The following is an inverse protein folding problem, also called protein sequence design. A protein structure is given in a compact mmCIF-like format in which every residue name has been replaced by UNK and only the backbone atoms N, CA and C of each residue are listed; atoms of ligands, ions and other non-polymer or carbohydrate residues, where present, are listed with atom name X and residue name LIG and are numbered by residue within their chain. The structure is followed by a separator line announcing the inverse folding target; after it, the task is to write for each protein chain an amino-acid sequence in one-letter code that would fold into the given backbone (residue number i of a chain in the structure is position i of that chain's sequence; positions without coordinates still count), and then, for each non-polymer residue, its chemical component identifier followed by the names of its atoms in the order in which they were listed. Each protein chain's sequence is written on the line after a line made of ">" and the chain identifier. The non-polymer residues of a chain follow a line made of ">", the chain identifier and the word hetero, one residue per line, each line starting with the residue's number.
data_IF_445146335253
#
_entry.id   IF_445146335253
#
_cell.length_a   1.000
_cell.length_b   1.000
_cell.length_c   1.000
_cell.angle_alpha   90.00
_cell.angle_beta   90.00
_cell.angle_gamma   90.00
#
_symmetry.space_group_name_H-M   'P 1'
#
loop_
_entity.id
_entity.type
_entity.pdbx_description
1 polymer ?
#
# COMPACT_ATOMS: atom_id res chain seq x y z
N UNK A 1 9.84 -17.32 -41.22
CA UNK A 1 9.16 -17.41 -40.22
C UNK A 1 7.73 -17.96 -40.60
N UNK A 2 7.28 -19.29 -40.29
CA UNK A 2 5.98 -19.96 -40.32
C UNK A 2 5.31 -19.74 -39.21
N UNK A 3 4.37 -19.09 -39.04
CA UNK A 3 3.05 -19.24 -38.49
C UNK A 3 2.69 -17.18 -37.84
N UNK A 4 3.34 -16.25 -38.14
CA UNK A 4 3.15 -14.49 -38.05
C UNK A 4 2.31 -14.39 -38.55
N UNK A 5 0.74 -13.69 -38.23
CA UNK A 5 0.17 -13.01 -39.19
C UNK A 5 0.81 -11.56 -40.19
N UNK A 6 0.96 -11.28 -41.03
CA UNK A 6 0.84 -10.14 -41.65
C UNK A 6 -0.03 -8.87 -41.16
N UNK A 7 0.97 -7.74 -40.81
CA UNK A 7 0.48 -6.40 -40.47
C UNK A 7 0.44 -5.75 -41.63
N UNK A 8 -0.68 -4.47 -41.29
CA UNK A 8 -1.27 -3.51 -41.99
C UNK A 8 0.60 -2.93 -42.36
N UNK A 9 1.33 -2.88 -40.89
CA UNK A 9 2.50 -1.82 -41.45
C UNK A 9 3.21 -3.08 -42.45
N UNK A 10 3.98 -4.17 -42.18
CA UNK A 10 4.30 -4.72 -43.41
C UNK A 10 4.00 -4.38 -44.80
N UNK A 11 2.43 -4.52 -44.84
CA UNK A 11 1.97 -4.35 -46.19
C UNK A 11 2.24 -3.07 -46.56
N UNK A 12 1.74 -2.12 -45.79
CA UNK A 12 2.09 -0.43 -46.13
C UNK A 12 3.74 -0.28 -46.51
N UNK A 13 4.57 -1.06 -45.60
CA UNK A 13 6.28 -0.99 -45.91
C UNK A 13 6.47 -1.51 -47.72
N UNK A 14 6.15 -2.71 -47.73
CA UNK A 14 5.74 -3.44 -48.69
C UNK A 14 5.46 -2.91 -50.09
N UNK A 15 4.21 -2.00 -50.25
CA UNK A 15 3.89 -0.95 -50.77
C UNK A 15 4.37 0.00 -51.21
N UNK A 16 5.33 0.79 -50.59
CA UNK A 16 6.31 1.89 -50.59
C UNK A 16 7.56 1.45 -51.11
N UNK A 17 7.90 0.41 -51.27
CA UNK A 17 9.06 -0.61 -51.37
C UNK A 17 9.30 -1.18 -53.11
N UNK A 18 8.06 -1.22 -53.01
CA UNK A 18 7.52 -1.62 -54.39
C UNK A 18 7.47 -0.51 -55.39
N UNK A 19 7.35 0.82 -55.17
CA UNK A 19 7.61 1.60 -56.25
C UNK A 19 9.18 1.67 -56.80
N UNK A 20 10.00 1.33 -55.91
CA UNK A 20 11.69 1.33 -56.15
C UNK A 20 12.44 0.14 -56.66
N UNK A 21 11.68 -1.11 -56.15
CA UNK A 21 12.74 -2.37 -56.14
C UNK A 21 11.74 -3.53 -56.77
N UNK A 22 12.12 -4.66 -57.16
CA UNK A 22 11.30 -5.45 -57.47
C UNK A 22 10.77 -6.19 -56.36
N UNK A 23 9.94 -7.37 -56.88
CA UNK A 23 8.89 -7.68 -55.75
C UNK A 23 9.44 -7.96 -55.12
N UNK A 24 10.72 -9.19 -55.31
CA UNK A 24 11.43 -10.15 -53.91
C UNK A 24 12.29 -9.29 -53.25
N UNK A 25 12.57 -8.44 -54.08
CA UNK A 25 13.48 -6.96 -52.95
C UNK A 25 12.64 -6.56 -51.89
N UNK A 26 11.50 -6.03 -52.49
CA UNK A 26 10.49 -5.37 -51.43
C UNK A 26 10.05 -6.20 -50.59
N UNK A 27 9.81 -7.25 -51.05
CA UNK A 27 9.41 -8.25 -49.92
C UNK A 27 10.44 -8.84 -48.78
N UNK A 28 11.74 -8.95 -49.41
CA UNK A 28 12.55 -9.07 -48.48
C UNK A 28 12.72 -8.15 -47.31
N UNK A 29 12.82 -7.03 -47.69
CA UNK A 29 13.03 -5.63 -46.91
C UNK A 29 11.75 -5.58 -45.65
N UNK A 30 10.35 -6.17 -46.64
CA UNK A 30 9.53 -5.67 -45.54
C UNK A 30 8.76 -6.86 -44.90
N UNK A 31 10.14 -8.00 -44.74
CA UNK A 31 10.01 -9.48 -43.97
C UNK A 31 8.93 -10.21 -44.18
N UNK A 32 8.41 -10.38 -45.79
CA UNK A 32 6.92 -10.43 -46.27
C UNK A 32 7.83 -12.22 -46.95
N UNK A 33 6.98 -12.86 -46.68
CA UNK A 33 7.41 -13.74 -47.94
C UNK A 33 6.93 -13.87 -49.37
N UNK A 34 7.84 -14.55 -50.26
CA UNK A 34 7.74 -13.99 -52.01
C UNK A 34 6.26 -14.63 -52.33
N UNK A 35 5.95 -15.15 -52.07
CA UNK A 35 4.46 -15.82 -52.37
C UNK A 35 3.22 -14.73 -51.81
N UNK A 36 3.66 -14.26 -50.32
CA UNK A 36 2.65 -13.28 -50.31
C UNK A 36 2.92 -11.65 -50.93
N UNK A 37 3.95 -11.53 -51.18
CA UNK A 37 4.08 -10.15 -51.64
C UNK A 37 3.46 -10.18 -53.21
N UNK A 38 3.38 -11.26 -53.79
CA UNK A 38 2.65 -11.45 -55.16
C UNK A 38 1.29 -11.70 -54.66
N UNK A 39 0.52 -11.95 -53.59
CA UNK A 39 -0.64 -11.81 -53.56
C UNK A 39 -0.91 -10.47 -52.97
N UNK A 40 -0.47 -9.81 -52.59
CA UNK A 40 -0.77 -8.28 -52.05
C UNK A 40 -0.37 -7.32 -53.18
N UNK A 41 0.36 -8.01 -54.26
CA UNK A 41 0.21 -6.85 -55.44
C UNK A 41 -0.47 -7.35 -56.21
N UNK A 42 -1.27 -8.93 -56.32
CA UNK A 42 -2.58 -9.08 -56.78
C UNK A 42 -4.23 -8.45 -56.22
N UNK A 43 -3.95 -7.85 -54.98
CA UNK A 43 -4.62 -7.63 -54.00
C UNK A 43 -4.60 -6.40 -52.90
N UNK A 44 -4.39 -5.67 -53.34
CA UNK A 44 -4.04 -4.31 -52.34
C UNK A 44 -4.51 -3.76 -50.83
N UNK A 45 -5.79 -5.22 -50.69
CA UNK A 45 -6.44 -4.36 -49.31
C UNK A 45 -5.47 -4.93 -47.87
N UNK A 46 -5.91 -4.18 -46.93
CA UNK A 46 -5.06 -4.11 -45.89
C UNK A 46 -5.53 -5.79 -45.08
N UNK A 47 -4.60 -6.49 -44.12
CA UNK A 47 -5.30 -7.19 -43.67
C UNK A 47 -6.11 -7.35 -43.01
N UNK A 48 -5.86 -5.93 -42.08
CA UNK A 48 -7.49 -5.48 -41.13
C UNK A 48 -8.57 -5.00 -42.00
N UNK A 49 -8.64 -4.41 -43.27
CA UNK A 49 -9.36 -4.39 -44.01
C UNK A 49 -10.33 -5.90 -44.99
N UNK A 50 -9.57 -6.70 -44.49
CA UNK A 50 -10.17 -8.26 -44.94
C UNK A 50 -10.64 -9.18 -43.94
N UNK A 51 -10.34 -8.81 -42.67
CA UNK A 51 -10.70 -9.27 -41.51
C UNK A 51 -12.29 -9.56 -41.29
N UNK A 52 -13.07 -10.53 -42.39
CA UNK A 52 -14.63 -11.06 -42.04
C UNK A 52 -14.42 -11.69 -40.52
N UNK A 53 -15.63 -10.69 -40.24
CA UNK A 53 -15.92 -11.29 -38.55
C UNK A 53 -16.01 -13.09 -38.60
N UNK A 54 -15.42 -14.00 -37.87
CA UNK A 54 -15.11 -15.37 -38.13
C UNK A 54 -16.87 -15.82 -37.46
N UNK A 55 -17.27 -16.29 -38.51
CA UNK A 55 -18.90 -16.94 -38.32
C UNK A 55 -18.74 -18.09 -37.67
N UNK A 56 -19.53 -18.10 -36.18
CA UNK A 56 -19.58 -19.13 -35.29
C UNK A 56 -19.70 -20.56 -35.58
N UNK A 57 -19.30 -21.44 -35.73
CA UNK A 57 -19.60 -22.62 -36.58
C UNK A 57 -19.94 -24.03 -35.74
N UNK A 58 -21.23 -23.57 -34.66
CA UNK A 58 -21.92 -24.15 -34.15
C UNK A 58 -22.89 -23.28 -33.53
N UNK A 59 -24.17 -23.61 -33.42
CA UNK A 59 -25.49 -23.01 -32.65
C UNK A 59 -24.75 -22.68 -31.05
N UNK A 60 -25.53 -21.73 -30.76
CA UNK A 60 -24.96 -21.12 -29.18
C UNK A 60 -26.11 -21.68 -28.94
N UNK A 61 -25.31 -22.80 -27.51
CA UNK A 61 -26.12 -22.93 -26.41
C UNK A 61 -26.75 -22.30 -25.35
N UNK A 62 -26.00 -21.31 -25.33
CA UNK A 62 -26.91 -19.69 -25.02
C UNK A 62 -27.74 -18.68 -25.35
N UNK A 63 -28.07 -19.30 -26.77
CA UNK A 63 -29.20 -18.15 -26.91
C UNK A 63 -30.68 -18.15 -26.10
N UNK A 64 -31.15 -18.96 -26.19
CA UNK A 64 -32.50 -19.18 -26.31
C UNK A 64 -32.97 -18.98 -24.35
N UNK A 65 -31.98 -19.07 -23.69
CA UNK A 65 -31.89 -19.25 -21.88
C UNK A 65 -31.22 -17.58 -21.95
N UNK A 66 -30.00 -17.17 -22.70
CA UNK A 66 -29.41 -15.86 -21.75
C UNK A 66 -30.62 -14.84 -21.89
N UNK A 67 -31.41 -14.65 -22.56
CA UNK A 67 -32.52 -12.94 -22.50
C UNK A 67 -33.58 -12.94 -21.76
N UNK A 68 -34.20 -15.14 -21.68
CA UNK A 68 -35.10 -15.23 -21.24
C UNK A 68 -34.95 -15.81 -19.77
N UNK A 69 -33.84 -16.18 -18.83
CA UNK A 69 -33.90 -16.04 -17.99
C UNK A 69 -32.31 -15.70 -16.87
N UNK A 70 -31.21 -15.71 -17.56
CA UNK A 70 -30.15 -14.90 -16.87
C UNK A 70 -30.06 -13.89 -17.02
N UNK A 71 -30.88 -12.85 -17.93
CA UNK A 71 -30.77 -11.02 -17.69
C UNK A 71 -32.26 -10.86 -16.90
N UNK A 72 -33.23 -11.78 -16.56
CA UNK A 72 -33.99 -11.57 -15.13
C UNK A 72 -33.45 -11.59 -13.95
N UNK A 73 -32.43 -13.06 -13.71
CA UNK A 73 -31.99 -13.30 -12.55
C UNK A 73 -30.60 -12.13 -11.99
N UNK A 74 -30.03 -11.72 -13.49
CA UNK A 74 -29.29 -10.44 -13.05
C UNK A 74 -30.15 -9.04 -12.80
N UNK A 75 -31.02 -8.53 -12.90
CA UNK A 75 -32.03 -7.65 -12.70
C UNK A 75 -32.59 -7.84 -11.42
N UNK A 76 -32.80 -8.83 -10.91
CA UNK A 76 -33.07 -9.47 -9.59
C UNK A 76 -32.47 -9.40 -8.90
N UNK A 77 -31.20 -9.84 -9.14
CA UNK A 77 -29.67 -9.82 -7.77
C UNK A 77 -28.86 -9.41 -8.43
N UNK A 78 -28.47 -7.85 -9.08
CA UNK A 78 -27.47 -7.25 -9.62
C UNK A 78 -25.97 -7.60 -9.05
N UNK A 79 -25.57 -8.44 -7.70
CA UNK A 79 -24.09 -8.94 -7.11
C UNK A 79 -24.20 -9.64 -7.21
N UNK A 80 -25.11 -11.04 -8.17
CA UNK A 80 -24.89 -12.53 -7.91
C UNK A 80 -23.79 -12.89 -8.51
N UNK A 81 -22.92 -13.68 -8.09
CA UNK A 81 -22.09 -14.23 -9.20
C UNK A 81 -21.80 -15.15 -10.10
N UNK A 82 -21.16 -14.50 -11.02
CA UNK A 82 -21.73 -15.34 -12.34
C UNK A 82 -21.11 -16.37 -12.77
N UNK A 83 -20.52 -17.33 -11.69
CA UNK A 83 -20.20 -18.69 -11.42
C UNK A 83 -21.52 -19.07 -10.92
N UNK A 84 -22.33 -18.57 -9.91
CA UNK A 84 -23.53 -18.85 -8.94
C UNK A 84 -24.35 -18.67 -10.30
N UNK A 85 -24.72 -18.25 -11.44
CA UNK A 85 -25.48 -18.03 -12.12
C UNK A 85 -24.97 -18.60 -13.37
N UNK A 86 -24.17 -19.67 -13.61
CA UNK A 86 -23.73 -20.50 -14.38
C UNK A 86 -24.25 -21.78 -13.73
N UNK A 87 -23.62 -22.11 -12.08
CA UNK A 87 -24.20 -23.77 -11.42
C UNK A 87 -25.49 -23.50 -11.74
N UNK A 88 -26.12 -22.22 -11.51
CA UNK A 88 -27.79 -22.48 -11.64
C UNK A 88 -28.25 -22.69 -13.08
N UNK A 89 -27.56 -22.23 -13.77
CA UNK A 89 -27.86 -23.11 -15.25
C UNK A 89 -28.03 -24.31 -15.77
N UNK A 90 -26.60 -25.05 -15.10
CA UNK A 90 -26.43 -26.22 -15.33
C UNK A 90 -27.55 -27.21 -14.59
N UNK A 91 -28.08 -26.49 -13.41
CA UNK A 91 -28.75 -27.45 -12.92
C UNK A 91 -30.33 -27.14 -13.60
N UNK A 92 -30.75 -26.02 -14.10
CA UNK A 92 -31.97 -25.84 -15.10
C UNK A 92 -31.90 -26.45 -16.80
N UNK A 93 -30.81 -26.84 -17.02
CA UNK A 93 -30.41 -27.13 -17.92
C UNK A 93 -29.37 -27.74 -18.06
N UNK A 94 -29.71 -29.43 -17.78
CA UNK A 94 -28.63 -30.70 -18.02
C UNK A 94 -28.15 -30.95 -19.21
N UNK A 95 -28.97 -30.48 -20.07
CA UNK A 95 -28.13 -31.04 -21.69
C UNK A 95 -27.12 -29.15 -21.88
N UNK A 96 -26.54 -28.30 -20.69
CA UNK A 96 -25.09 -27.58 -21.23
C UNK A 96 -24.36 -27.81 -20.60
N UNK A 97 -23.05 -27.91 -21.90
CA UNK A 97 -21.75 -28.61 -21.35
C UNK A 97 -20.97 -27.67 -20.51
N UNK A 98 -20.20 -28.21 -19.82
CA UNK A 98 -19.27 -27.04 -18.91
C UNK A 98 -18.28 -25.90 -19.65
N UNK A 99 -18.06 -26.73 -20.78
CA UNK A 99 -17.23 -25.55 -21.41
C UNK A 99 -17.83 -24.29 -21.89
N UNK A 100 -19.09 -23.97 -21.67
CA UNK A 100 -19.66 -22.79 -21.81
C UNK A 100 -19.58 -21.66 -20.57
N UNK A 101 -19.28 -22.07 -19.44
CA UNK A 101 -19.19 -21.31 -18.23
C UNK A 101 -18.46 -20.13 -19.10
N UNK A 102 -16.92 -20.20 -19.37
CA UNK A 102 -16.46 -18.63 -20.19
C UNK A 102 -17.19 -17.44 -21.12
N UNK A 103 -18.01 -18.62 -21.66
CA UNK A 103 -18.48 -17.68 -22.89
C UNK A 103 -20.22 -17.08 -21.79
N UNK A 104 -20.83 -17.64 -20.64
CA UNK A 104 -21.56 -17.22 -19.84
C UNK A 104 -21.11 -15.72 -19.07
N UNK A 105 -19.80 -16.25 -18.16
CA UNK A 105 -19.60 -14.90 -17.33
C UNK A 105 -18.89 -14.23 -18.36
N UNK A 106 -18.65 -14.10 -19.79
CA UNK A 106 -18.24 -12.94 -20.72
C UNK A 106 -19.92 -12.32 -20.81
N UNK A 107 -20.89 -12.74 -21.19
CA UNK A 107 -22.15 -11.99 -21.98
C UNK A 107 -22.72 -11.43 -20.43
N UNK A 108 -22.39 -11.91 -19.27
CA UNK A 108 -22.70 -11.43 -17.84
C UNK A 108 -21.84 -10.16 -17.75
N UNK A 109 -20.67 -10.57 -17.81
CA UNK A 109 -19.83 -8.76 -17.95
C UNK A 109 -20.14 -7.69 -18.77
N UNK A 110 -20.61 -8.50 -20.24
CA UNK A 110 -20.89 -7.61 -21.17
C UNK A 110 -22.29 -6.54 -20.56
N UNK A 111 -23.34 -7.50 -20.26
CA UNK A 111 -24.24 -6.97 -20.10
C UNK A 111 -24.15 -6.03 -19.04
N UNK A 112 -23.46 -6.48 -18.04
CA UNK A 112 -23.44 -5.23 -16.52
C UNK A 112 -22.79 -4.29 -16.65
N UNK A 113 -21.82 -3.82 -17.98
CA UNK A 113 -20.90 -3.01 -18.65
C UNK A 113 -22.22 -1.64 -19.33
N UNK A 114 -23.35 -2.18 -19.22
CA UNK A 114 -24.41 -1.25 -20.03
C UNK A 114 -25.56 -1.44 -19.54
N UNK A 115 -25.94 -2.40 -18.40
CA UNK A 115 -27.19 -2.19 -17.33
C UNK A 115 -26.93 -2.41 -16.01
N UNK A 116 -26.00 -2.54 -15.99
CA UNK A 116 -24.94 -3.00 -14.19
C UNK A 116 -25.17 -1.36 -13.99
N UNK A 117 -25.02 -1.01 -12.47
CA UNK A 117 -24.87 0.07 -11.74
C UNK A 117 -23.62 0.71 -12.26
N UNK A 118 -23.72 2.44 -12.07
CA UNK A 118 -22.09 2.90 -12.16
C UNK A 118 -20.60 2.35 -11.57
N UNK A 119 -19.90 1.55 -12.29
CA UNK A 119 -18.95 1.38 -11.18
C UNK A 119 -17.82 2.53 -11.12
N UNK A 120 -17.39 3.01 -9.55
CA UNK A 120 -17.14 4.08 -8.99
C UNK A 120 -15.00 3.49 -9.87
N UNK A 121 -15.57 5.32 -10.28
CA UNK A 121 -14.25 5.69 -10.81
C UNK A 121 -13.05 5.55 -10.10
N UNK A 122 -12.08 4.48 -10.19
CA UNK A 122 -10.90 3.98 -9.64
C UNK A 122 -9.96 5.33 -9.91
N UNK A 123 -9.15 6.27 -9.29
CA UNK A 123 -7.97 7.13 -9.68
C UNK A 123 -7.37 6.81 -9.11
N UNK A 124 -6.16 6.20 -10.09
CA UNK A 124 -4.67 5.44 -9.34
C UNK A 124 -4.51 6.56 -8.74
N UNK A 125 -4.17 6.73 -7.64
CA UNK A 125 -2.40 7.68 -7.08
C UNK A 125 -1.52 7.30 -8.02
N UNK A 126 -0.48 8.02 -8.47
CA UNK A 126 0.68 8.20 -8.75
C UNK A 126 1.49 8.52 -7.78
N UNK A 127 1.89 7.53 -6.94
CA UNK A 127 2.82 7.95 -5.91
C UNK A 127 4.35 8.48 -6.86
N UNK A 128 4.51 9.38 -6.10
CA UNK A 128 6.30 9.94 -6.87
C UNK A 128 7.05 9.32 -5.70
N UNK A 129 8.14 8.98 -6.15
CA UNK A 129 9.63 8.66 -5.32
C UNK A 129 9.80 9.89 -4.67
N UNK A 130 10.27 9.50 -3.20
CA UNK A 130 10.37 10.35 -1.87
C UNK A 130 9.54 11.27 -1.47
N UNK A 131 8.48 11.16 -1.69
CA UNK A 131 6.97 12.83 -1.97
C UNK A 131 6.71 12.28 -0.56
N UNK A 132 6.13 11.41 -0.23
CA UNK A 132 5.21 10.92 1.18
C UNK A 132 5.65 10.13 1.88
N UNK A 133 6.11 10.75 3.33
CA UNK A 133 6.03 9.10 4.76
C UNK A 133 5.26 9.47 5.22
N UNK A 134 4.41 8.38 5.90
CA UNK A 134 3.02 8.26 6.77
C UNK A 134 3.60 7.30 8.02
N UNK A 135 3.10 7.82 9.08
CA UNK A 135 2.97 7.45 10.22
C UNK A 135 1.89 7.39 11.16
N UNK A 136 1.79 6.11 11.30
CA UNK A 136 0.47 5.67 12.53
C UNK A 136 0.87 5.28 13.44
N UNK A 137 0.12 4.91 14.68
CA UNK A 137 0.15 3.71 15.80
C UNK A 137 -0.72 3.18 15.38
N UNK A 138 -0.60 1.68 15.95
CA UNK A 138 -1.71 0.76 16.05
C UNK A 138 -1.46 0.24 17.44
N UNK A 139 -2.78 -0.44 18.63
CA UNK A 139 -2.60 -1.29 19.41
C UNK A 139 -2.39 -2.67 19.07
N UNK A 140 -1.62 -3.52 19.86
CA UNK A 140 -1.44 -4.81 20.09
C UNK A 140 -1.64 -5.44 20.81
N UNK A 141 -2.83 -4.84 21.50
CA UNK A 141 -3.25 -6.06 22.82
C UNK A 141 -3.77 -6.96 22.56
N UNK A 142 -4.55 -7.12 21.46
CA UNK A 142 -5.41 -8.48 20.60
C UNK A 142 -4.33 -9.71 20.35
N UNK A 143 -3.20 -9.20 19.86
CA UNK A 143 -2.23 -10.24 20.12
C UNK A 143 -2.06 -10.89 21.48
N UNK A 144 -1.98 -10.68 22.58
CA UNK A 144 -1.87 -10.83 24.21
C UNK A 144 -0.07 -11.45 24.15
N UNK A 145 0.47 -10.30 23.55
CA UNK A 145 2.26 -10.61 23.54
C UNK A 145 2.44 -10.95 25.41
N UNK A 146 3.83 -12.00 25.33
CA UNK A 146 3.77 -11.59 27.20
C UNK A 146 5.49 -11.29 27.14
N UNK A 147 5.80 -10.96 28.21
CA UNK A 147 7.24 -10.89 28.69
C UNK A 147 7.51 -11.41 29.94
N UNK A 148 8.47 -12.26 29.70
CA UNK A 148 8.99 -13.67 30.90
C UNK A 148 7.32 -13.90 31.33
N UNK A 149 6.65 -14.20 30.91
CA UNK A 149 5.08 -14.98 31.62
C UNK A 149 4.33 -13.71 31.91
N UNK A 150 4.50 -12.31 31.81
CA UNK A 150 3.88 -11.02 31.94
C UNK A 150 3.45 -10.70 30.79
N UNK A 151 1.85 -9.89 30.97
CA UNK A 151 1.20 -9.68 29.93
C UNK A 151 1.91 -8.07 29.64
N UNK A 152 2.01 -7.65 27.82
CA UNK A 152 2.54 -6.41 27.48
C UNK A 152 1.42 -5.82 26.68
N UNK A 153 1.25 -4.60 27.61
CA UNK A 153 0.53 -3.56 26.51
C UNK A 153 1.45 -2.55 25.70
N UNK A 154 0.79 -2.54 24.70
CA UNK A 154 2.01 -1.75 24.15
C UNK A 154 1.26 -1.52 22.30
N UNK A 155 1.78 -0.05 21.89
CA UNK A 155 1.70 0.19 20.69
C UNK A 155 2.89 -0.12 19.95
N UNK A 156 2.45 -0.17 18.61
CA UNK A 156 2.96 -0.31 17.29
C UNK A 156 3.11 0.86 16.85
N UNK A 157 4.18 1.54 16.65
CA UNK A 157 4.65 2.67 15.87
C UNK A 157 4.94 2.10 14.33
N UNK A 158 4.16 2.47 13.57
CA UNK A 158 4.47 2.26 11.92
C UNK A 158 4.62 3.40 11.11
N UNK A 159 6.07 3.27 10.49
CA UNK A 159 6.36 4.30 9.59
C UNK A 159 6.42 3.60 7.93
N UNK A 160 5.72 4.23 7.10
CA UNK A 160 6.06 3.97 5.57
C UNK A 160 6.31 5.02 4.91
N UNK A 161 6.69 4.75 3.41
CA UNK A 161 7.10 5.45 1.98
C UNK A 161 5.96 5.03 1.13
N UNK A 162 4.95 5.97 0.97
CA UNK A 162 3.77 6.03 -0.26
C UNK A 162 3.98 5.51 -1.45
N UNK A 163 5.38 5.39 -1.90
CA UNK A 163 5.64 4.89 -2.97
C UNK A 163 6.63 3.42 -3.23
N UNK A 164 7.50 3.65 -2.51
CA UNK A 164 8.11 2.01 -2.67
C UNK A 164 7.50 0.87 -1.43
N UNK A 165 6.93 1.25 -0.71
CA UNK A 165 6.17 0.47 0.73
C UNK A 165 7.29 0.23 1.39
N UNK A 166 8.50 0.85 1.78
CA UNK A 166 9.05 0.82 2.79
C UNK A 166 8.30 0.89 4.19
N UNK A 167 8.89 0.03 4.72
CA UNK A 167 8.22 0.17 6.64
C UNK A 167 9.06 0.15 7.30
N UNK A 168 9.39 0.80 8.11
CA UNK A 168 9.83 0.60 10.07
C UNK A 168 8.98 0.71 11.15
N UNK A 169 8.92 -0.75 11.94
CA UNK A 169 8.38 -0.64 13.24
C UNK A 169 9.09 -0.31 14.62
N UNK A 170 8.23 -0.09 15.41
CA UNK A 170 8.88 0.39 16.83
C UNK A 170 7.77 -0.24 17.74
N UNK A 171 8.19 -0.13 19.07
CA UNK A 171 7.26 -1.01 20.38
C UNK A 171 7.24 0.05 21.04
N UNK A 172 6.06 0.71 21.16
CA UNK A 172 6.01 1.99 22.50
C UNK A 172 5.19 1.44 23.50
N UNK A 173 6.09 1.80 24.28
CA UNK A 173 5.30 1.44 26.17
C UNK A 173 4.33 2.32 26.36
N UNK A 174 4.91 4.01 26.12
CA UNK A 174 4.38 5.48 26.89
C UNK A 174 2.88 5.89 26.43
N UNK A 175 2.23 4.92 25.49
CA UNK A 175 1.08 5.60 25.14
C UNK A 175 1.18 5.81 23.58
N UNK A 176 0.31 6.97 23.22
CA UNK A 176 0.37 7.86 21.97
C UNK A 176 0.82 9.28 22.24
N UNK A 177 2.18 9.07 22.26
CA UNK A 177 3.28 10.46 22.59
C UNK A 177 4.01 11.20 21.58
N UNK A 178 3.74 12.24 21.53
CA UNK A 178 4.91 13.36 20.67
C UNK A 178 6.43 12.39 20.53
N UNK A 179 7.00 11.82 22.20
CA UNK A 179 8.09 11.43 22.02
C UNK A 179 8.56 10.10 21.53
N UNK A 180 7.15 9.44 21.07
CA UNK A 180 7.18 8.13 20.73
C UNK A 180 7.65 8.58 19.37
N UNK A 181 6.11 9.31 18.62
CA UNK A 181 6.25 9.54 17.50
C UNK A 181 7.89 10.10 16.82
N UNK A 182 8.77 11.09 17.33
CA UNK A 182 9.51 11.55 17.22
C UNK A 182 10.43 10.80 17.20
N UNK A 183 10.56 10.02 18.33
CA UNK A 183 11.79 8.86 18.31
C UNK A 183 11.59 7.28 16.70
N UNK A 184 10.05 7.20 16.55
CA UNK A 184 9.60 6.72 16.08
C UNK A 184 10.27 6.94 14.47
N UNK A 185 9.95 8.18 14.20
CA UNK A 185 10.12 8.49 13.26
C UNK A 185 11.76 8.89 12.69
N UNK A 186 12.46 9.51 13.42
CA UNK A 186 13.40 9.56 13.61
C UNK A 186 14.26 8.08 13.58
N UNK A 187 13.89 7.46 14.01
CA UNK A 187 14.46 6.01 13.74
C UNK A 187 14.37 5.22 12.17
N UNK A 188 13.22 5.66 11.74
CA UNK A 188 12.53 5.24 10.24
C UNK A 188 13.46 6.17 9.52
N UNK A 189 14.12 6.95 9.39
CA UNK A 189 14.34 8.03 8.72
C UNK A 189 16.22 7.72 8.60
N UNK A 190 16.61 8.02 9.93
CA UNK A 190 17.93 7.40 9.86
C UNK A 190 18.26 5.86 9.39
N UNK A 191 17.45 4.72 9.62
CA UNK A 191 17.87 3.35 8.91
C UNK A 191 17.39 3.40 7.28
N UNK A 192 16.51 4.31 6.98
CA UNK A 192 16.07 4.70 5.28
C UNK A 192 17.47 5.62 4.85
N UNK A 193 17.67 5.83 5.62
CA UNK A 193 19.49 7.09 4.99
C UNK A 193 18.73 8.02 4.36
N UNK A 194 17.54 9.11 4.05
CA UNK A 194 17.12 10.12 4.17
C UNK A 194 15.63 10.54 4.47
N UNK A 195 15.17 11.88 3.95
CA UNK A 195 13.62 11.97 4.65
C UNK A 195 12.43 12.60 3.10
N UNK A 196 11.52 12.08 3.41
CA UNK A 196 10.60 12.54 2.32
C UNK A 196 10.08 13.91 2.55
N UNK A 197 9.75 14.44 1.11
CA UNK A 197 9.19 15.94 1.05
C UNK A 197 8.10 16.23 2.05
N UNK A 198 7.27 15.33 1.68
CA UNK A 198 6.06 15.21 2.94
C UNK A 198 5.80 14.15 3.98
N UNK A 199 5.75 15.04 5.03
CA UNK A 199 5.34 14.03 6.44
C UNK A 199 4.04 14.16 7.09
N UNK A 200 3.22 13.26 6.94
CA UNK A 200 1.70 12.65 7.06
C UNK A 200 1.75 11.43 8.59
N UNK A 201 0.88 12.61 9.59
CA UNK A 201 0.79 11.57 10.78
C UNK A 201 -0.65 11.94 11.25
N UNK A 202 -1.71 10.97 11.54
CA UNK A 202 -2.80 10.88 11.90
C UNK A 202 -2.93 10.93 13.75
N UNK A 203 -1.93 10.14 14.01
CA UNK A 203 -1.97 10.23 15.41
C UNK A 203 -1.61 11.03 16.76
N UNK A 204 -1.26 12.27 15.92
CA UNK A 204 -0.94 13.27 16.74
C UNK A 204 -2.78 13.67 16.89
N UNK A 205 -3.48 13.48 16.05
CA UNK A 205 -5.12 14.46 16.82
C UNK A 205 -5.45 13.07 17.75
N UNK A 206 -5.32 11.87 18.10
CA UNK A 206 -5.54 11.20 19.30
C UNK A 206 -4.74 10.89 20.35
N UNK A 207 -3.71 12.04 20.30
CA UNK A 207 -2.81 12.60 21.48
C UNK A 207 -3.25 13.47 22.11
N UNK A 208 -3.60 14.48 20.72
CA UNK A 208 -4.42 15.42 21.37
C UNK A 208 -5.61 15.28 21.95
N UNK A 209 -6.20 14.34 21.99
CA UNK A 209 -8.22 14.36 23.14
C UNK A 209 -7.81 14.35 24.40
N UNK A 210 -6.56 14.27 25.16
CA UNK A 210 -6.66 14.16 26.19
C UNK A 210 -5.61 15.74 26.70
N UNK A 211 -5.14 16.36 26.30
CA UNK A 211 -4.77 17.56 26.12
C UNK A 211 -5.51 19.05 26.37
N UNK A 212 -5.34 19.71 26.62
CA UNK A 212 -5.20 21.22 27.26
C UNK A 212 -5.17 21.39 26.11
N UNK A 213 -5.65 22.95 25.68
CA UNK A 213 -5.71 24.15 24.20
C UNK A 213 -3.71 24.43 24.26
N UNK A 214 -2.92 25.04 25.32
CA UNK A 214 -1.49 25.29 25.33
C UNK A 214 -1.02 23.91 24.89
N UNK A 215 -0.90 22.96 25.49
CA UNK A 215 -0.43 21.00 25.32
C UNK A 215 -0.90 20.90 23.39
N UNK A 216 -1.49 21.19 22.92
CA UNK A 216 -2.15 20.95 21.71
C UNK A 216 -0.77 21.57 21.02
N UNK A 217 -0.92 23.14 21.26
CA UNK A 217 -0.08 24.01 20.55
C UNK A 217 1.06 23.74 20.52
N UNK A 218 1.53 23.33 21.79
CA UNK A 218 2.98 22.99 21.99
C UNK A 218 3.58 22.05 20.67
N UNK A 219 2.77 20.94 21.02
CA UNK A 219 3.12 19.73 20.48
C UNK A 219 3.25 19.99 18.84
N UNK A 220 2.28 20.65 18.40
CA UNK A 220 2.08 21.08 16.99
C UNK A 220 3.37 21.63 16.58
N UNK A 221 3.53 22.81 17.25
CA UNK A 221 5.24 23.48 17.39
C UNK A 221 6.08 22.35 17.56
N UNK A 222 6.32 21.83 18.44
CA UNK A 222 7.57 20.80 18.14
C UNK A 222 7.04 19.52 17.09
N UNK A 223 6.15 19.30 16.51
CA UNK A 223 6.05 18.34 15.15
C UNK A 223 6.90 19.59 14.19
N UNK A 224 6.04 20.60 14.19
CA UNK A 224 6.73 21.36 13.08
C UNK A 224 8.03 21.46 13.10
N UNK A 225 8.39 21.68 14.36
CA UNK A 225 9.97 22.00 14.53
C UNK A 225 10.83 20.37 13.93
N UNK A 226 10.46 19.28 14.50
CA UNK A 226 11.06 18.49 13.86
C UNK A 226 10.70 18.12 12.18
N UNK A 227 9.39 18.65 11.42
CA UNK A 227 9.57 18.05 10.28
C UNK A 227 10.49 19.06 9.70
N UNK A 228 10.79 20.08 10.15
CA UNK A 228 11.48 21.67 9.77
C UNK A 228 13.60 21.10 10.01
N UNK A 229 13.42 20.22 10.99
CA UNK A 229 14.72 19.74 10.71
C UNK A 229 15.09 18.99 9.86
N UNK A 230 14.52 18.21 9.51
CA UNK A 230 14.59 17.13 8.51
C UNK A 230 14.13 17.61 7.03
N UNK A 231 13.76 18.49 7.07
CA UNK A 231 13.42 19.43 5.75
C UNK A 231 11.99 18.86 5.35
N UNK A 232 11.46 18.30 6.04
CA UNK A 232 10.09 17.76 5.75
C UNK A 232 8.71 19.02 5.51
N UNK A 233 7.71 18.67 4.77
CA UNK A 233 6.72 19.23 5.20
C UNK A 233 5.85 18.73 5.48
N UNK A 234 4.96 19.22 7.02
CA UNK A 234 4.41 18.12 7.31
C UNK A 234 2.95 18.85 7.14
N UNK A 235 1.99 17.82 6.67
CA UNK A 235 0.64 17.50 6.11
C UNK A 235 -0.52 16.86 6.74
N UNK A 236 -1.48 17.54 6.72
CA UNK A 236 -2.70 16.55 7.59
C UNK A 236 -3.55 16.25 6.46
N UNK A 237 -4.38 15.17 7.32
CA UNK A 237 -5.56 14.65 5.78
C UNK A 237 -6.78 15.82 5.98
N UNK A 238 -7.32 15.65 4.44
CA UNK A 238 -8.31 16.59 4.62
C UNK A 238 -9.47 15.80 4.47
N UNK A 239 -10.19 16.03 6.23
CA UNK A 239 -11.90 15.20 6.76
C UNK A 239 -12.11 15.37 4.95
N UNK A 240 -12.79 14.35 5.43
CA UNK A 240 -13.97 13.74 4.35
C UNK A 240 -13.49 13.17 2.58
N UNK A 241 -12.16 12.67 2.74
CA UNK A 241 -11.88 12.31 1.39
C UNK A 241 -11.36 10.53 1.68
N UNK A 242 -11.65 9.91 1.52
CA UNK A 242 -11.69 8.33 2.61
C UNK A 242 -11.09 7.65 1.82
N UNK A 243 -10.78 8.14 0.39
CA UNK A 243 -9.45 7.28 -0.85
C UNK A 243 -8.23 7.96 -0.47
N UNK A 244 -8.27 8.71 0.53
CA UNK A 244 -6.75 8.81 0.67
C UNK A 244 -6.08 8.07 1.99
N UNK A 245 -7.61 7.86 2.71
CA UNK A 245 -7.15 6.83 4.03
C UNK A 245 -6.82 4.89 3.51
N UNK A 246 -7.16 4.83 2.59
CA UNK A 246 -7.34 3.22 2.26
C UNK A 246 -5.76 3.48 1.66
N UNK A 247 -4.20 4.26 1.63
CA UNK A 247 -3.00 4.34 1.82
C UNK A 247 -2.60 3.70 3.14
N UNK A 248 -3.44 3.54 3.94
CA UNK A 248 -2.78 3.56 5.40
C UNK A 248 -3.26 2.48 6.09
N UNK A 249 -4.78 2.05 5.67
CA UNK A 249 -5.66 1.21 6.52
C UNK A 249 -5.23 0.06 6.12
N UNK A 250 -5.19 -0.34 4.53
CA UNK A 250 -5.01 -1.95 4.54
C UNK A 250 -3.81 -2.13 4.75
N UNK A 251 -2.34 -1.35 4.78
CA UNK A 251 -1.05 -2.13 4.96
C UNK A 251 -0.94 -2.12 6.78
N UNK A 252 -2.23 -1.56 7.02
CA UNK A 252 -1.74 -1.70 9.04
C UNK A 252 -2.51 -2.89 9.40
N UNK A 253 -3.31 -3.58 8.72
CA UNK A 253 -3.85 -4.48 8.58
C UNK A 253 -2.93 -5.45 8.29
N UNK A 254 -2.41 -5.20 6.98
CA UNK A 254 -1.11 -6.48 6.37
C UNK A 254 -0.01 -6.61 7.59
N UNK A 255 0.18 -5.69 7.91
CA UNK A 255 1.61 -5.59 9.24
C UNK A 255 1.14 -6.54 10.46
N UNK A 256 -0.09 -6.17 11.08
CA UNK A 256 -0.90 -6.94 12.23
C UNK A 256 -0.82 -7.79 11.84
N UNK A 257 -0.89 -8.44 10.55
CA UNK A 257 -1.89 -10.26 10.43
C UNK A 257 -0.27 -10.49 10.02
N UNK A 258 0.88 -9.99 9.32
CA UNK A 258 2.36 -10.90 9.35
C UNK A 258 2.72 -11.31 10.78
N UNK A 259 2.35 -10.00 11.74
CA UNK A 259 2.97 -10.55 13.23
C UNK A 259 1.99 -12.01 13.56
N UNK A 260 0.75 -12.03 13.75
CA UNK A 260 -0.07 -12.59 14.02
C UNK A 260 0.32 -14.23 13.42
N UNK A 261 0.59 -14.20 12.13
CA UNK A 261 0.93 -15.21 11.53
C UNK A 261 2.64 -16.33 12.10
N UNK A 262 3.50 -14.74 12.42
CA UNK A 262 4.44 -15.10 12.40
C UNK A 262 4.84 -15.65 14.13
N UNK A 263 3.82 -15.48 14.98
CA UNK A 263 3.71 -15.75 16.40
C UNK A 263 2.79 -17.19 15.83
N UNK A 264 2.02 -17.04 15.59
CA UNK A 264 1.34 -18.64 15.32
C UNK A 264 2.00 -19.50 14.71
N UNK A 265 3.11 -19.52 13.74
CA UNK A 265 4.36 -19.98 13.59
C UNK A 265 5.77 -20.48 14.32
N UNK A 266 5.83 -19.03 15.18
CA UNK A 266 6.52 -19.48 16.29
C UNK A 266 5.86 -20.57 17.39
N UNK A 267 4.85 -20.67 17.71
CA UNK A 267 4.08 -22.03 18.72
C UNK A 267 3.88 -20.49 19.54
N UNK A 268 4.86 -19.76 20.49
CA UNK A 268 4.32 -19.00 21.97
C UNK A 268 4.44 -17.45 21.09
N UNK A 269 3.62 -17.10 22.18
CA UNK A 269 3.53 -15.22 22.20
C UNK A 269 4.44 -14.53 23.45
N UNK A 270 5.24 -15.42 24.03
CA UNK A 270 5.86 -15.10 25.46
C UNK A 270 7.35 -14.86 24.77
N UNK A 271 7.81 -13.79 25.22
CA UNK A 271 9.75 -13.23 25.07
C UNK A 271 10.05 -13.55 26.11
N UNK A 272 11.55 -13.92 26.10
CA UNK A 272 12.27 -14.19 27.59
C UNK A 272 12.49 -12.47 28.34
N UNK A 273 12.53 -11.42 27.13
CA UNK A 273 12.43 -9.84 27.22
C UNK A 273 12.33 -8.80 26.02
N UNK A 274 12.23 -7.74 26.34
CA UNK A 274 11.59 -6.53 25.17
C UNK A 274 12.67 -6.79 24.37
N UNK A 275 13.62 -6.97 24.02
CA UNK A 275 14.82 -6.28 23.26
C UNK A 275 14.01 -7.93 22.14
N UNK A 276 14.17 -9.07 22.70
CA UNK A 276 14.13 -10.32 21.98
C UNK A 276 12.28 -9.84 21.35
N UNK A 277 11.45 -9.36 21.93
CA UNK A 277 10.19 -8.47 20.90
C UNK A 277 10.23 -7.42 19.97
N UNK A 278 11.30 -7.00 20.39
CA UNK A 278 11.89 -5.84 19.19
C UNK A 278 12.16 -6.46 18.41
N UNK A 279 13.06 -7.26 18.12
CA UNK A 279 14.09 -7.73 17.33
C UNK A 279 13.58 -8.67 16.28
N UNK A 280 12.37 -9.27 17.04
CA UNK A 280 11.23 -10.13 16.06
C UNK A 280 10.36 -9.16 15.43
N UNK A 281 10.05 -8.03 15.90
CA UNK A 281 9.43 -7.16 15.24
C UNK A 281 10.30 -6.72 13.85
N UNK A 282 11.59 -6.46 14.14
CA UNK A 282 12.67 -5.89 13.57
C UNK A 282 12.77 -7.30 11.99
N UNK A 283 12.99 -8.52 12.34
CA UNK A 283 13.24 -9.23 11.57
C UNK A 283 11.94 -9.45 10.54
N UNK A 284 10.31 -9.91 10.75
CA UNK A 284 9.41 -9.36 10.31
C UNK A 284 9.73 -8.15 9.48
N UNK A 285 9.86 -6.74 9.87
CA UNK A 285 9.89 -5.84 8.92
C UNK A 285 10.82 -5.46 7.68
N UNK A 286 12.32 -6.60 8.19
CA UNK A 286 13.37 -6.41 7.22
C UNK A 286 12.86 -7.51 5.98
N UNK A 287 11.94 -8.55 6.51
CA UNK A 287 11.62 -9.09 5.36
C UNK A 287 11.08 -9.01 4.87
N UNK A 288 10.23 -8.06 4.95
CA UNK A 288 8.92 -7.54 4.28
C UNK A 288 9.48 -6.33 3.32
N UNK A 289 10.50 -5.43 3.80
CA UNK A 289 11.42 -4.79 2.77
C UNK A 289 12.22 -5.52 2.12
N UNK A 290 12.73 -6.35 2.24
CA UNK A 290 13.75 -7.13 1.53
C UNK A 290 12.61 -7.87 0.06
N UNK A 291 11.55 -7.45 0.36
CA UNK A 291 10.86 -7.93 -1.03
C UNK A 291 10.66 -6.60 -2.18
N UNK A 292 10.90 -5.40 -1.25
CA UNK A 292 10.63 -4.43 -1.88
C UNK A 292 12.10 -3.30 -2.16
N UNK A 293 13.31 -4.22 -2.03
CA UNK A 293 14.28 -3.48 -1.85
C UNK A 293 14.81 -2.63 -3.14
N UNK A 294 14.83 -3.17 -4.74
CA UNK A 294 14.74 -2.31 -5.77
C UNK A 294 13.85 -0.80 -5.72
N UNK A 295 12.97 -1.21 -4.94
CA UNK A 295 12.06 0.60 -5.17
C UNK A 295 12.37 0.85 -3.85
N UNK A 296 13.20 0.65 -3.11
CA UNK A 296 13.34 1.15 -2.03
C UNK A 296 14.65 2.20 -2.20
N UNK A 297 15.54 1.22 -2.86
CA UNK A 297 16.82 1.77 -3.40
C UNK A 297 16.47 3.13 -4.45
N UNK A 298 15.42 2.93 -5.54
CA UNK A 298 15.45 3.80 -6.06
C UNK A 298 14.72 4.94 -5.32
N UNK A 299 14.18 4.69 -4.38
CA UNK A 299 13.24 5.70 -3.35
C UNK A 299 14.02 6.55 -3.26
N UNK A 300 15.36 6.00 -2.83
CA UNK A 300 16.40 6.49 -1.43
C UNK A 300 17.14 7.78 -2.13
N UNK A 301 17.03 7.35 -4.06
CA UNK A 301 18.09 8.45 -4.52
C UNK A 301 17.36 9.67 -4.80
N UNK A 302 15.69 9.81 -4.47
CA UNK A 302 14.95 10.98 -4.46
C UNK A 302 14.78 11.85 -2.70
N UNK A 303 15.22 10.97 -1.75
CA UNK A 303 15.17 11.63 -0.66
C UNK A 303 16.08 12.88 -0.26
N UNK A 304 15.38 13.37 0.84
CA UNK A 304 16.49 14.45 1.31
C UNK A 304 17.58 14.14 1.73
N UNK A 305 18.38 14.60 2.28
CA UNK A 305 19.46 14.25 2.86
C UNK A 305 18.70 14.52 4.27
N UNK A 306 19.70 13.40 5.08
CA UNK A 306 19.39 13.96 7.10
C UNK A 306 20.32 15.25 6.89
N UNK A 307 19.60 15.72 8.27
CA UNK A 307 20.79 16.24 8.99
C UNK A 307 22.01 15.99 9.80
N UNK A 308 22.84 16.68 10.31
CA UNK A 308 24.01 16.35 10.72
C UNK A 308 23.82 15.35 12.55
N UNK A 309 22.94 15.54 12.80
CA UNK A 309 22.46 15.21 14.22
C UNK A 309 21.12 15.20 14.39
N UNK A 310 20.84 13.81 15.02
CA UNK A 310 19.27 13.96 15.35
C UNK A 310 18.91 14.80 16.06
N UNK A 311 17.60 15.20 16.35
CA UNK A 311 17.13 16.30 17.09
C UNK A 311 16.67 15.43 18.52
N UNK A 312 16.65 16.48 19.86
CA UNK A 312 16.45 16.39 21.18
C UNK A 312 15.31 15.17 20.56
N UNK A 313 15.20 13.57 21.30
CA UNK A 313 14.24 12.85 21.29
C UNK A 313 13.32 12.88 22.75
N UNK A 314 13.81 13.82 23.71
CA UNK A 314 13.35 14.01 24.93
C UNK A 314 12.14 14.97 25.15
N UNK A 315 11.28 14.50 26.01
CA UNK A 315 9.84 15.43 26.77
C UNK A 315 11.11 16.47 27.95
N UNK A 316 11.24 17.73 27.88
CA UNK A 316 11.80 18.63 28.99
C UNK A 316 10.70 18.70 29.91
N UNK A 317 10.77 18.30 31.23
CA UNK A 317 9.70 19.05 32.15
C UNK A 317 10.98 19.61 33.35
N UNK A 318 10.21 21.07 33.30
CA UNK A 318 10.86 21.46 34.95
C UNK A 318 10.14 21.11 35.83
N UNK A 319 10.46 20.30 36.93
CA UNK A 319 9.96 20.41 38.09
C UNK A 319 10.88 20.96 39.15
N UNK A 320 9.73 21.43 40.44
CA UNK A 320 10.51 21.93 41.45
C UNK A 320 10.46 20.48 42.87
N UNK A 321 11.84 20.36 43.46
CA UNK A 321 12.28 19.50 44.66
C UNK A 321 11.37 20.38 45.61
N UNK A 322 10.64 19.03 46.36
CA UNK A 322 9.59 19.30 47.74
C UNK A 322 10.95 19.42 48.76
N UNK A 323 10.42 19.98 49.38
CA UNK A 323 10.68 19.69 51.12
C UNK A 323 10.76 18.43 51.46
N UNK A 324 10.27 17.60 51.19
CA UNK A 324 10.61 16.00 51.44
C UNK A 324 11.29 15.49 50.43
N UNK A 325 12.19 16.46 49.72
CA UNK A 325 13.83 15.63 49.18
C UNK A 325 13.23 15.27 47.52
N UNK A 326 12.34 15.20 47.08
CA UNK A 326 11.95 14.31 45.57
C UNK A 326 10.99 15.44 45.00
N UNK A 327 10.37 14.95 43.98
CA UNK A 327 9.28 15.81 42.84
C UNK A 327 8.32 14.68 42.03
N UNK A 328 7.27 14.49 41.77
CA UNK A 328 6.35 13.91 40.99
C UNK A 328 6.44 13.98 39.86
N UNK A 329 6.53 13.16 39.06
CA UNK A 329 6.67 13.38 37.56
C UNK A 329 5.53 12.28 36.97
N UNK A 330 5.01 12.54 35.82
CA UNK A 330 3.59 11.63 35.76
C UNK A 330 2.96 10.43 36.79
N UNK A 331 2.76 11.20 38.02
CA UNK A 331 2.30 9.98 38.92
C UNK A 331 3.07 9.11 39.57
N UNK A 332 4.34 9.25 39.40
CA UNK A 332 5.59 9.12 39.84
C UNK A 332 6.04 9.85 40.98
N UNK A 333 6.98 9.36 42.01
CA UNK A 333 7.59 10.15 42.44
C UNK A 333 8.87 9.40 42.53
N UNK A 334 9.66 10.57 42.87
CA UNK A 334 11.47 10.33 42.37
C UNK A 334 12.03 11.18 43.60
N UNK A 335 12.90 11.12 44.12
CA UNK A 335 14.06 10.84 45.02
C UNK A 335 15.19 11.98 44.52
N UNK A 336 15.69 12.99 45.25
CA UNK A 336 16.92 13.71 44.90
C UNK A 336 18.03 14.00 45.77
N UNK A 337 19.15 14.01 45.94
CA UNK A 337 20.08 14.34 46.93
C UNK A 337 19.69 15.49 47.82
N UNK A 338 19.38 15.50 49.28
CA UNK A 338 18.85 17.05 49.93
C UNK A 338 18.92 18.23 49.56
N UNK A 339 20.38 18.43 48.49
CA UNK A 339 20.87 19.55 48.59
C UNK A 339 20.02 19.91 47.46
N UNK A 340 19.31 19.23 46.84
CA UNK A 340 18.41 19.92 45.37
C UNK A 340 16.97 20.59 45.98
N UNK A 341 16.81 20.38 47.57
CA UNK A 341 15.59 20.64 47.85
C UNK A 341 15.20 22.23 47.72
N UNK A 342 14.09 22.81 47.50
CA UNK A 342 13.96 24.02 46.45
C UNK A 342 14.58 24.77 45.37
N UNK A 343 15.02 23.87 44.76
CA UNK A 343 15.82 23.98 43.32
C UNK A 343 14.89 23.84 42.26
N UNK A 344 14.83 24.00 41.13
CA UNK A 344 14.24 23.74 39.92
C UNK A 344 15.10 22.74 39.11
N UNK A 345 14.83 21.44 38.68
CA UNK A 345 15.69 20.52 37.59
C UNK A 345 14.70 20.37 36.35
N UNK A 346 15.83 20.75 35.62
CA UNK A 346 15.35 19.58 34.05
C UNK A 346 14.70 18.93 34.42
N UNK A 347 14.29 17.56 34.32
CA UNK A 347 13.94 16.49 33.71
C UNK A 347 13.60 16.14 32.28
N UNK A 348 14.96 15.03 31.93
CA UNK A 348 14.67 14.65 30.43
C UNK A 348 13.81 13.29 30.19
N UNK A 349 12.73 13.37 29.60
CA UNK A 349 11.92 12.36 29.92
C UNK A 349 11.91 11.48 28.08
N UNK A 350 12.51 10.53 28.86
CA UNK A 350 12.66 9.19 27.34
C UNK A 350 11.44 8.26 27.77
N UNK A 351 11.20 7.73 26.00
CA UNK A 351 10.03 6.60 26.13
C UNK A 351 10.23 5.69 26.86
N UNK A 352 11.22 5.37 26.74
CA UNK A 352 12.13 4.19 27.51
C UNK A 352 12.44 3.96 29.10
N UNK A 353 12.15 5.16 29.96
CA UNK A 353 12.01 5.26 31.14
C UNK A 353 11.25 6.01 31.42
#
# INVERSE_FOLDING_TARGET
>A
MPGRHITDHQMRLFMKLRQEHRVEVAAAKASLSRATAYRIEKNAQLPSQVKKPRGRRRPDPLADIFDAEVVPLLKAAPGIRPVAVFDEMLRRHPELSEGVRRTMERRIRAWRAINGDEQEVIFRQVHEPGRLGLSDFTNMNELGITIAGQPLDHLLYHFRLAYSGFEHAHVVLGGESFVALAEGLQNALWFLGGAPLYHRSDSLSAAFRNLDADAKEDQTRRYAELCAHYRMTPTRNNKGIAHENGAIESPHGHLKNAIRDALLLRGTRDFDDLDGYRGFIDEIVSRRNARYGKRIDAERAALQPLPGTRTSDFEEVVVRVSRSGGFTLRKVFYTVPSRLIGHRLRVRLYDER
#
